data_IF_150991920900
#
_entry.id   IF_150991920900
#
_cell.length_a   1.000
_cell.length_b   1.000
_cell.length_c   1.000
_cell.angle_alpha   90.00
_cell.angle_beta   90.00
_cell.angle_gamma   90.00
#
_symmetry.space_group_name_H-M   'P 1'
#
loop_
_entity.id
_entity.type
_entity.pdbx_description
1 polymer ?
#
# COMPACT_ATOMS: atom_id res chain seq x y z
N UNK A 1 -12.87 -0.04 -7.97
CA UNK A 1 -12.70 0.01 -6.29
C UNK A 1 -11.12 0.62 -6.27
N UNK A 2 -11.20 1.12 -5.22
CA UNK A 2 -9.97 1.96 -4.82
C UNK A 2 -9.88 1.70 -3.46
N UNK A 3 -8.38 1.06 -3.50
CA UNK A 3 -8.01 -0.12 -2.25
C UNK A 3 -6.50 0.23 -1.54
N UNK A 4 -6.31 0.29 -0.64
CA UNK A 4 -4.51 -0.05 0.01
C UNK A 4 -4.66 -1.49 0.34
N UNK A 5 -3.49 -1.92 0.03
CA UNK A 5 -2.42 -3.05 0.97
C UNK A 5 -1.35 -2.79 0.94
N UNK A 6 -0.98 -3.74 2.50
CA UNK A 6 0.18 -2.99 2.84
C UNK A 6 0.44 -3.77 4.03
N UNK A 7 1.36 -4.17 4.41
CA UNK A 7 1.87 -4.97 5.68
C UNK A 7 2.27 -4.06 6.81
N UNK A 8 2.19 -4.59 8.24
CA UNK A 8 2.74 -4.25 9.17
C UNK A 8 2.99 -5.14 9.95
N UNK A 9 4.19 -4.36 11.50
CA UNK A 9 4.20 -5.55 12.65
C UNK A 9 3.35 -5.68 13.29
N UNK A 10 3.36 -5.94 14.79
CA UNK A 10 2.39 -5.47 16.03
C UNK A 10 2.14 -4.13 16.46
N UNK A 11 2.92 -3.57 16.22
CA UNK A 11 2.90 -1.89 16.62
C UNK A 11 2.41 -1.22 15.63
N UNK A 12 2.10 -1.36 14.36
CA UNK A 12 1.55 -1.07 13.19
C UNK A 12 3.12 -0.21 11.90
N UNK A 13 4.12 -0.75 12.36
CA UNK A 13 5.40 -0.57 12.03
C UNK A 13 5.91 -0.96 10.81
N UNK A 14 5.86 -0.20 9.54
CA UNK A 14 6.44 -0.91 8.09
C UNK A 14 7.25 -0.57 7.35
N UNK A 15 8.16 -0.08 8.02
CA UNK A 15 9.56 0.29 7.66
C UNK A 15 10.48 0.36 8.80
N UNK A 16 12.04 0.80 8.47
CA UNK A 16 12.96 0.98 9.25
C UNK A 16 13.98 1.49 8.30
N UNK A 17 14.68 2.39 8.20
CA UNK A 17 15.77 2.80 7.41
C UNK A 17 15.08 2.70 5.97
N UNK A 18 13.52 3.05 5.73
CA UNK A 18 13.13 3.25 4.36
C UNK A 18 12.67 1.95 3.83
N UNK A 19 12.98 0.30 4.42
CA UNK A 19 12.87 -1.06 3.78
C UNK A 19 11.73 -1.67 5.13
N UNK A 20 11.67 -2.70 4.77
CA UNK A 20 10.89 -3.80 5.49
C UNK A 20 11.78 -4.40 6.20
N UNK A 21 11.83 -4.45 7.16
CA UNK A 21 12.54 -5.02 8.16
C UNK A 21 12.45 -6.32 8.95
N UNK A 22 11.68 -7.12 8.32
CA UNK A 22 11.14 -8.63 9.16
C UNK A 22 11.99 -9.18 7.80
N UNK A 23 12.59 -10.60 7.96
CA UNK A 23 12.76 -11.28 7.04
C UNK A 23 11.99 -11.83 6.06
N UNK A 24 12.08 -11.94 4.57
CA UNK A 24 11.53 -12.47 3.58
C UNK A 24 10.12 -12.98 3.92
N UNK A 25 8.92 -12.88 3.84
CA UNK A 25 7.38 -13.04 4.00
C UNK A 25 7.03 -13.68 2.86
N UNK A 26 7.03 -15.12 2.38
CA UNK A 26 6.88 -15.37 1.38
C UNK A 26 5.38 -15.08 0.71
N UNK A 27 4.74 -15.95 1.84
CA UNK A 27 3.20 -16.06 1.81
C UNK A 27 2.60 -14.66 1.22
N UNK A 28 3.27 -13.58 2.09
CA UNK A 28 2.90 -11.82 2.12
C UNK A 28 2.92 -11.79 0.87
N UNK A 29 4.35 -11.67 0.24
CA UNK A 29 4.84 -11.40 -0.66
C UNK A 29 3.89 -11.89 -2.50
N UNK A 30 3.33 -13.52 -2.19
CA UNK A 30 2.30 -14.19 -2.59
C UNK A 30 1.06 -13.40 -2.66
N UNK A 31 0.19 -13.04 -1.65
CA UNK A 31 -1.01 -12.16 -1.46
C UNK A 31 -0.70 -10.90 -2.22
N UNK A 32 0.68 -10.09 -2.07
CA UNK A 32 0.68 -8.85 -2.57
C UNK A 32 0.44 -8.93 -4.07
N UNK A 33 1.33 -9.96 -4.55
CA UNK A 33 1.17 -10.49 -5.92
C UNK A 33 0.14 -10.71 -6.39
N UNK A 34 -0.55 -11.48 -5.94
CA UNK A 34 -2.04 -12.06 -6.39
C UNK A 34 -3.43 -10.56 -6.49
N UNK A 35 -3.23 -10.12 -5.50
CA UNK A 35 -3.87 -8.72 -5.68
C UNK A 35 -3.66 -7.59 -6.83
N UNK A 36 -2.43 -7.91 -6.93
CA UNK A 36 -2.43 -6.30 -7.09
C UNK A 36 -2.04 -6.50 -9.07
N UNK A 37 -1.51 -7.52 -9.42
CA UNK A 37 -1.30 -8.09 -10.72
C UNK A 37 -2.60 -7.75 -11.99
N UNK A 38 -2.18 -6.90 -12.49
CA UNK A 38 -3.13 -6.86 -14.05
C UNK A 38 -3.69 -5.76 -13.54
N UNK A 39 -3.22 -4.90 -12.53
CA UNK A 39 -4.21 -3.53 -11.93
C UNK A 39 -3.30 -2.72 -11.69
N UNK A 40 -3.96 -1.34 -11.20
CA UNK A 40 -2.86 -0.17 -10.78
C UNK A 40 -2.44 0.51 -9.67
N UNK A 41 -0.92 0.00 -9.42
CA UNK A 41 -0.37 0.43 -8.13
C UNK A 41 -0.02 2.18 -7.98
N UNK A 42 0.04 2.32 -6.60
CA UNK A 42 -0.15 3.82 -6.41
C UNK A 42 1.20 3.91 -5.24
N UNK A 43 2.36 4.29 -5.49
CA UNK A 43 3.20 4.87 -4.22
C UNK A 43 3.54 5.69 -4.07
N UNK A 44 4.24 6.18 -2.93
CA UNK A 44 5.35 7.61 -2.81
C UNK A 44 6.86 7.17 -3.09
N UNK A 45 7.79 8.02 -2.71
CA UNK A 45 8.60 8.13 -3.45
C UNK A 45 9.80 7.11 -2.16
N UNK A 46 9.27 7.26 -1.57
CA UNK A 46 9.83 6.34 -0.37
C UNK A 46 9.73 4.94 -0.47
N UNK A 47 8.78 4.72 -0.70
CA UNK A 47 8.69 3.13 -1.33
C UNK A 47 9.18 2.62 -2.91
N UNK A 48 9.18 3.80 -3.74
CA UNK A 48 10.09 3.50 -5.05
C UNK A 48 11.23 3.51 -5.02
N UNK A 49 12.19 4.41 -3.72
CA UNK A 49 13.52 4.28 -3.52
C UNK A 49 14.08 3.12 -3.10
N UNK A 50 13.13 1.53 -2.27
CA UNK A 50 13.26 0.96 -1.46
C UNK A 50 14.33 0.02 -2.10
N UNK A 51 15.69 -0.24 -2.17
CA UNK A 51 16.59 -1.12 -2.56
C UNK A 51 15.72 -2.50 -2.84
N UNK A 52 14.88 -2.84 -1.90
CA UNK A 52 14.94 -4.51 -1.57
C UNK A 52 13.73 -4.45 -2.83
N UNK A 53 12.65 -3.34 -3.36
CA UNK A 53 11.56 -4.10 -4.42
C UNK A 53 11.79 -3.96 -5.44
N UNK A 54 11.79 -4.69 -6.44
CA UNK A 54 11.92 -4.55 -7.82
C UNK A 54 11.50 -4.14 -8.59
N UNK A 55 11.60 -2.65 -8.82
CA UNK A 55 11.04 -1.34 -9.75
C UNK A 55 11.09 -1.12 -11.16
N UNK A 56 10.06 -1.28 -11.44
CA UNK A 56 9.06 -1.45 -11.63
C UNK A 56 8.17 -2.49 -11.50
N UNK A 57 7.54 -2.65 -10.98
CA UNK A 57 6.54 -3.85 -10.65
C UNK A 57 5.44 -4.57 -12.01
N UNK A 58 6.20 -5.90 -12.31
CA UNK A 58 6.03 -6.50 -13.35
C UNK A 58 4.37 -6.71 -13.70
N UNK A 59 4.15 -6.67 -15.30
CA UNK A 59 2.33 -7.05 -15.18
C UNK A 59 1.35 -5.79 -14.80
N UNK A 60 1.78 -4.82 -13.83
CA UNK A 60 1.33 -3.43 -13.52
C UNK A 60 1.05 -2.45 -13.69
N UNK A 61 0.39 -1.48 -13.23
CA UNK A 61 0.72 0.09 -13.94
C UNK A 61 1.01 0.74 -12.43
N UNK A 62 2.53 1.25 -12.99
CA UNK A 62 3.33 1.57 -11.46
C UNK A 62 2.92 3.53 -11.43
N UNK A 63 2.39 3.73 -11.09
CA UNK A 63 2.17 5.18 -10.69
C UNK A 63 2.46 5.97 -9.15
N UNK A 64 3.62 6.86 -9.49
CA UNK A 64 4.24 7.00 -8.80
C UNK A 64 4.16 8.34 -8.39
N UNK A 65 3.23 8.96 -7.31
CA UNK A 65 2.93 10.02 -6.23
C UNK A 65 4.28 10.58 -5.51
N UNK A 66 4.75 12.05 -6.67
CA UNK A 66 5.90 12.49 -6.28
C UNK A 66 5.92 14.40 -7.34
N UNK A 67 6.61 14.70 -7.05
CA UNK A 67 6.59 16.04 -7.81
C UNK A 67 8.09 16.32 -8.04
N UNK A 68 9.11 14.86 -7.76
CA UNK A 68 10.40 14.98 -8.31
C UNK A 68 10.49 13.85 -9.59
N UNK A 69 9.41 13.97 -10.65
CA UNK A 69 9.22 13.03 -11.54
C UNK A 69 10.97 12.78 -12.81
N UNK A 70 11.45 13.57 -12.62
CA UNK A 70 12.62 13.91 -13.06
C UNK A 70 14.01 13.11 -12.56
N UNK A 71 13.76 13.22 -11.70
CA UNK A 71 14.50 12.65 -10.65
C UNK A 71 14.79 10.82 -10.24
N UNK A 72 13.24 10.86 -10.28
CA UNK A 72 12.66 9.30 -10.39
C UNK A 72 12.08 8.70 -11.41
N UNK A 73 12.91 8.43 -12.55
CA UNK A 73 12.48 7.91 -14.00
C UNK A 73 12.07 6.76 -13.93
N UNK A 74 11.00 6.01 -14.95
CA UNK A 74 10.60 4.82 -14.78
C UNK A 74 9.41 4.11 -14.22
N UNK A 75 8.69 5.18 -13.73
CA UNK A 75 7.19 4.88 -13.79
C UNK A 75 6.12 4.96 -15.29
N UNK A 76 5.08 4.03 -14.75
CA UNK A 76 3.97 4.46 -15.69
C UNK A 76 3.35 5.64 -16.02
N UNK A 77 2.98 6.55 -14.66
CA UNK A 77 2.56 7.43 -14.64
C UNK A 77 2.90 8.49 -13.17
N UNK A 78 2.96 9.71 -13.14
CA UNK A 78 3.60 10.10 -12.50
C UNK A 78 2.12 11.16 -12.05
N UNK A 79 1.70 11.72 -10.34
CA UNK A 79 1.05 12.26 -9.94
C UNK A 79 0.89 13.26 -8.66
N UNK A 80 0.68 14.32 -8.54
CA UNK A 80 1.30 15.69 -7.42
C UNK A 80 0.17 16.07 -7.29
N UNK A 81 0.09 16.84 -6.61
CA UNK A 81 -0.88 17.56 -5.68
C UNK A 81 -2.29 16.73 -4.84
N UNK A 82 -3.54 17.37 -4.91
CA UNK A 82 -4.39 16.58 -4.53
C UNK A 82 -4.46 15.08 -5.03
N UNK A 83 -3.82 14.48 -4.25
CA UNK A 83 -3.51 12.78 -4.48
C UNK A 83 -4.91 12.33 -4.31
N UNK A 84 -6.32 12.49 -3.69
CA UNK A 84 -7.26 12.21 -3.74
C UNK A 84 -7.97 12.37 -5.13
N UNK A 85 -7.98 13.79 -5.61
CA UNK A 85 -8.40 14.16 -7.05
C UNK A 85 -7.57 12.93 -8.03
N UNK A 86 -6.48 12.99 -8.01
CA UNK A 86 -5.24 12.38 -8.82
C UNK A 86 -5.85 10.50 -9.17
N UNK A 87 -6.27 10.03 -7.81
CA UNK A 87 -6.93 8.81 -7.61
C UNK A 87 -7.75 8.61 -8.13
N UNK A 88 -8.78 9.38 -8.17
CA UNK A 88 -10.05 9.41 -8.70
C UNK A 88 -10.10 9.44 -9.97
N UNK A 89 -9.44 10.02 -10.66
CA UNK A 89 -8.98 10.28 -12.00
C UNK A 89 -8.57 9.77 -12.51
N UNK A 90 -7.26 8.52 -12.04
CA UNK A 90 -7.27 7.33 -12.19
C UNK A 90 -8.15 5.82 -12.18
N UNK A 91 -9.40 6.23 -11.24
CA UNK A 91 -10.13 5.25 -11.63
C UNK A 91 -10.83 5.28 -12.51
N UNK A 92 -11.24 6.84 -13.06
CA UNK A 92 -12.01 6.74 -14.15
C UNK A 92 -11.01 6.05 -15.76
N UNK A 93 -9.82 6.78 -15.53
CA UNK A 93 -9.11 6.31 -16.67
C UNK A 93 -8.92 4.46 -17.03
N UNK A 94 -9.12 3.81 -15.35
CA UNK A 94 -9.22 2.12 -15.24
C UNK A 94 -10.26 1.58 -15.19
N UNK A 95 -11.49 2.05 -15.72
CA UNK A 95 -12.88 1.67 -14.85
C UNK A 95 -12.83 -0.01 -14.51
N UNK A 96 -12.39 -0.75 -15.61
CA UNK A 96 -11.85 -2.03 -15.45
C UNK A 96 -10.95 -2.16 -14.23
N UNK A 97 -9.92 -2.05 -13.70
CA UNK A 97 -9.39 -1.92 -12.49
C UNK A 97 -9.11 -1.37 -11.59
N UNK A 98 -8.59 -2.39 -10.28
CA UNK A 98 -8.65 -1.57 -8.98
C UNK A 98 -7.43 -0.93 -9.12
N UNK A 99 -7.66 0.03 -8.20
CA UNK A 99 -6.72 1.28 -8.02
C UNK A 99 -5.95 0.88 -6.69
N UNK A 100 -4.72 0.28 -6.53
CA UNK A 100 -4.02 0.08 -5.15
C UNK A 100 -2.72 0.77 -4.99
N UNK A 101 -3.46 1.19 -3.74
CA UNK A 101 -2.51 2.18 -2.83
C UNK A 101 -1.49 1.22 -2.24
N UNK A 102 -0.21 1.87 -2.61
CA UNK A 102 1.05 0.59 -2.04
C UNK A 102 1.44 1.03 -0.66
N UNK A 103 1.59 2.67 -0.28
CA UNK A 103 2.23 2.93 0.66
C UNK A 103 3.27 3.65 -0.10
N UNK A 104 4.14 4.62 1.09
CA UNK A 104 3.92 4.33 2.29
C UNK A 104 3.04 5.02 3.14
N UNK A 105 3.55 5.15 4.85
CA UNK A 105 2.10 5.54 5.14
C UNK A 105 1.84 6.77 5.19
N UNK A 106 2.55 7.79 4.82
CA UNK A 106 2.36 9.12 4.39
C UNK A 106 1.44 9.21 3.03
N UNK A 107 1.15 8.30 2.02
CA UNK A 107 0.60 7.82 0.57
C UNK A 107 -0.96 7.65 1.26
N UNK A 108 -0.76 6.48 2.49
CA UNK A 108 -1.73 6.13 2.72
C UNK A 108 -2.76 7.04 3.83
N UNK A 109 -2.18 7.90 4.38
CA UNK A 109 -3.00 9.05 5.39
C UNK A 109 -3.68 10.12 4.42
N UNK A 110 -3.03 10.81 3.29
CA UNK A 110 -3.27 11.39 2.50
C UNK A 110 -4.28 11.04 1.41
N UNK A 111 -4.99 9.65 1.28
CA UNK A 111 -5.64 9.17 0.54
C UNK A 111 -7.02 8.45 1.31
N UNK A 112 -6.70 8.40 2.51
CA UNK A 112 -7.56 7.88 3.55
C UNK A 112 -9.10 7.77 3.03
N UNK A 113 -9.74 8.75 3.09
CA UNK A 113 -10.97 9.19 2.58
C UNK A 113 -11.48 8.63 1.59
N UNK A 114 -10.39 8.54 0.44
CA UNK A 114 -10.88 7.79 -1.20
C UNK A 114 -10.79 6.41 -1.08
N UNK A 115 -10.16 5.44 0.03
CA UNK A 115 -9.39 4.18 0.03
C UNK A 115 -11.18 3.57 0.25
N UNK A 116 -11.61 2.46 0.11
CA UNK A 116 -12.86 1.79 0.26
C UNK A 116 -12.50 0.90 0.67
N UNK A 117 -11.52 -0.09 0.89
CA UNK A 117 -10.95 -1.12 1.41
C UNK A 117 -10.04 -0.97 1.43
N UNK A 118 -9.42 -1.81 2.83
CA UNK A 118 -7.62 -1.81 3.29
C UNK A 118 -7.68 -3.22 3.29
N UNK A 119 -6.40 -3.89 2.57
CA UNK A 119 -6.08 -4.90 2.39
C UNK A 119 -4.90 -5.10 3.40
N UNK A 120 -4.65 -5.05 4.80
CA UNK A 120 -3.64 -5.35 6.05
C UNK A 120 -3.06 -6.83 6.41
N UNK A 121 -1.85 -6.66 5.97
CA UNK A 121 -1.18 -7.87 6.67
C UNK A 121 -0.64 -7.57 7.92
N UNK A 122 -0.63 -8.56 8.90
CA UNK A 122 -0.08 -8.10 9.92
C UNK A 122 1.14 -9.28 10.17
N UNK A 123 2.14 -8.79 10.43
CA UNK A 123 3.10 -9.57 10.47
C UNK A 123 3.30 -9.73 12.19
N UNK A 124 3.92 -11.07 12.46
CA UNK A 124 4.03 -11.28 13.90
C UNK A 124 5.11 -10.49 14.41
N UNK A 125 5.69 -9.90 15.49
CA UNK A 125 6.65 -9.60 16.44
C UNK A 125 6.78 -8.06 16.08
N UNK A 126 7.51 -7.63 16.58
CA UNK A 126 8.13 -6.53 16.82
C UNK A 126 9.32 -5.96 16.00
N UNK A 127 9.56 -5.08 14.93
CA UNK A 127 10.83 -5.09 14.46
C UNK A 127 11.68 -3.38 14.54
N UNK A 128 11.36 -2.99 15.37
CA UNK A 128 11.69 -1.61 16.46
C UNK A 128 12.00 -0.51 14.86
N UNK A 129 10.34 -0.40 13.91
CA UNK A 129 10.33 0.09 13.30
C UNK A 129 10.63 1.91 13.18
N UNK A 130 10.70 2.70 12.51
CA UNK A 130 10.72 4.36 12.24
C UNK A 130 9.30 4.81 11.70
N UNK A 131 9.03 4.12 10.66
CA UNK A 131 7.85 4.18 9.91
C UNK A 131 6.58 3.37 10.50
N UNK A 132 5.50 4.25 10.44
CA UNK A 132 4.30 3.28 11.17
C UNK A 132 2.89 3.87 10.32
N UNK A 133 1.74 2.80 10.42
CA UNK A 133 0.65 2.76 9.69
C UNK A 133 -0.21 3.24 11.32
N UNK A 134 -1.35 4.17 11.08
CA UNK A 134 -1.91 4.20 12.39
C UNK A 134 -2.95 3.39 11.98
N UNK A 135 -2.68 2.57 12.75
CA UNK A 135 -3.99 1.52 13.26
C UNK A 135 -4.93 2.08 13.95
N UNK A 136 -5.32 3.32 14.72
CA UNK A 136 -5.86 3.72 15.17
C UNK A 136 -6.86 4.31 13.97
N UNK A 137 -6.44 4.91 13.43
CA UNK A 137 -7.34 5.39 12.12
C UNK A 137 -7.86 4.50 11.17
N UNK A 138 -7.44 3.35 11.20
CA UNK A 138 -8.04 2.17 10.66
C UNK A 138 -9.48 1.78 11.19
N UNK A 139 -9.00 1.62 12.51
CA UNK A 139 -9.84 0.74 13.13
C UNK A 139 -11.47 1.99 13.70
N UNK A 140 -10.85 3.19 13.45
CA UNK A 140 -11.91 4.34 13.59
C UNK A 140 -12.88 4.45 12.36
N UNK A 141 -12.04 3.93 11.24
CA UNK A 141 -12.83 4.58 9.87
C UNK A 141 -13.20 3.32 9.20
N UNK A 142 -12.56 2.17 9.65
CA UNK A 142 -13.05 1.33 8.91
C UNK A 142 -13.44 -0.15 9.81
N UNK A 143 -14.08 -0.65 9.29
CA UNK A 143 -14.23 -2.29 9.99
C UNK A 143 -13.71 -3.54 9.51
N UNK A 144 -13.23 -4.39 10.40
CA UNK A 144 -13.11 -5.17 9.87
C UNK A 144 -14.24 -6.36 9.51
N UNK A 145 -13.81 -6.93 8.34
CA UNK A 145 -14.71 -8.07 7.59
C UNK A 145 -14.21 -9.65 7.25
N UNK A 146 -13.17 -9.32 7.72
CA UNK A 146 -12.32 -11.02 7.31
C UNK A 146 -11.31 -10.52 7.64
N UNK A 147 -10.38 -12.09 8.20
CA UNK A 147 -9.46 -12.47 8.18
C UNK A 147 -9.20 -13.86 8.19
N UNK A 148 -7.67 -13.96 8.24
CA UNK A 148 -6.72 -15.66 7.53
C UNK A 148 -6.01 -15.40 8.18
N UNK A 149 -5.97 -15.95 10.02
CA UNK A 149 -4.48 -16.37 10.57
C UNK A 149 -3.58 -17.63 9.70
N UNK A 150 -2.25 -17.40 9.82
CA UNK A 150 -1.37 -18.44 9.66
C UNK A 150 -0.14 -18.20 10.64
N UNK A 151 0.72 -18.97 10.68
CA UNK A 151 2.23 -18.59 11.40
C UNK A 151 2.86 -17.61 11.27
N UNK A 152 2.90 -17.11 9.82
CA UNK A 152 3.91 -15.70 9.54
C UNK A 152 3.27 -14.91 9.13
N UNK A 153 1.91 -14.95 9.14
CA UNK A 153 1.08 -13.63 8.79
C UNK A 153 -0.31 -14.24 8.99
N UNK A 154 -1.15 -12.66 9.44
CA UNK A 154 -2.39 -12.65 9.49
C UNK A 154 -2.81 -11.87 8.36
N UNK A 155 -3.93 -12.18 7.25
CA UNK A 155 -4.25 -11.36 6.24
C UNK A 155 -5.77 -10.75 7.20
N UNK A 156 -5.62 -9.51 6.53
CA UNK A 156 -7.40 -8.78 6.95
C UNK A 156 -7.53 -7.82 6.02
N UNK A 157 -8.96 -7.89 6.01
CA UNK A 157 -9.98 -7.27 5.20
C UNK A 157 -10.79 -6.03 5.89
N UNK A 158 -10.11 -4.87 5.79
CA UNK A 158 -11.24 -3.75 6.51
C UNK A 158 -12.15 -3.21 5.17
N UNK A 159 -13.62 -2.91 5.65
CA UNK A 159 -14.22 -2.11 5.12
C UNK A 159 -14.41 -1.13 5.24
N UNK A 160 -14.36 0.09 4.35
CA UNK A 160 -15.09 1.48 5.36
C UNK A 160 -16.57 1.52 5.97
N UNK A 161 -16.88 2.15 7.01
CA UNK A 161 -17.59 2.62 7.66
C UNK A 161 -18.64 3.59 7.09
N UNK A 162 -19.66 2.94 7.15
CA UNK A 162 -20.67 3.85 6.67
C UNK A 162 -20.88 5.19 7.91
#
# INVERSE_FOLDING_TARGET
MIKAILACDKRGGVSKGGTIPWPKNTKDLSWFKKNTTNNVVVMGSKTWEDPLMPWPLPNRINVLATSRKEELPGADKYICGDLNVEIKTLKKENANKTIWVIGGPNIIEQTIETIEEFYLSRIPGEYGCDGFLSLENIERLFKKTWFEKHEEVEFQIWKKAK
#
